data_IF_898143816779
#
_entry.id   IF_898143816779
#
_cell.length_a   1.000
_cell.length_b   1.000
_cell.length_c   1.000
_cell.angle_alpha   90.00
_cell.angle_beta   90.00
_cell.angle_gamma   90.00
#
_symmetry.space_group_name_H-M   'P 1'
#
loop_
_entity.id
_entity.type
_entity.pdbx_description
1 polymer ?
#
# COMPACT_ATOMS: atom_id res chain seq x y z
N UNK A 1 9.79 -13.90 -6.32
CA UNK A 1 8.06 -14.38 -6.58
C UNK A 1 7.34 -13.67 -5.38
N UNK A 2 6.37 -12.66 -6.08
CA UNK A 2 5.46 -12.51 -5.06
C UNK A 2 4.63 -13.15 -4.16
N UNK A 3 4.45 -12.14 -2.92
CA UNK A 3 3.67 -13.05 -1.71
C UNK A 3 2.35 -12.39 -2.44
N UNK A 4 1.34 -13.38 -1.83
CA UNK A 4 -0.16 -13.27 -2.42
C UNK A 4 -0.78 -12.36 -1.53
N UNK A 5 -1.24 -11.14 -1.68
CA UNK A 5 -2.15 -10.62 -1.09
C UNK A 5 -2.71 -10.63 0.46
N UNK A 6 -3.05 -9.63 1.19
CA UNK A 6 -3.82 -10.36 2.14
C UNK A 6 -3.37 -11.32 2.82
N UNK A 7 -1.92 -11.42 3.19
CA UNK A 7 -1.47 -12.71 4.07
C UNK A 7 -0.36 -12.09 5.01
N UNK A 8 -0.13 -12.79 5.94
CA UNK A 8 0.95 -12.32 7.19
C UNK A 8 2.14 -12.74 6.93
N UNK A 9 3.08 -12.48 7.64
CA UNK A 9 4.22 -12.59 6.99
C UNK A 9 4.79 -14.20 6.93
N UNK A 10 3.95 -14.95 7.72
CA UNK A 10 3.97 -16.54 6.83
C UNK A 10 3.17 -16.92 6.18
N UNK A 11 2.50 -16.40 5.45
CA UNK A 11 1.61 -16.68 4.40
C UNK A 11 0.32 -16.84 4.78
N UNK A 12 0.14 -16.74 5.74
CA UNK A 12 -1.55 -17.15 5.85
C UNK A 12 -2.32 -16.05 6.12
N UNK A 13 -3.97 -15.76 5.60
CA UNK A 13 -4.13 -14.81 5.66
C UNK A 13 -5.14 -13.94 7.11
N UNK A 14 -5.02 -12.67 7.26
CA UNK A 14 -5.30 -11.86 8.19
C UNK A 14 -6.30 -12.06 9.39
N UNK A 15 -6.20 -12.72 10.35
CA UNK A 15 -7.85 -12.78 10.97
C UNK A 15 -8.59 -11.56 10.89
N UNK A 16 -10.29 -11.78 10.85
CA UNK A 16 -11.02 -10.61 10.90
C UNK A 16 -10.93 -9.75 12.00
N UNK A 17 -10.16 -9.81 12.53
CA UNK A 17 -10.29 -8.92 14.00
C UNK A 17 -9.31 -7.24 13.37
N UNK A 18 -7.94 -8.17 12.43
CA UNK A 18 -7.07 -7.75 12.50
C UNK A 18 -7.26 -7.34 10.89
N UNK A 19 -8.36 -7.53 10.17
CA UNK A 19 -9.23 -6.62 9.02
C UNK A 19 -9.64 -5.57 9.51
N UNK A 20 -10.11 -5.67 10.60
CA UNK A 20 -11.38 -4.51 10.85
C UNK A 20 -10.38 -3.30 11.98
N UNK A 21 -9.05 -3.97 12.28
CA UNK A 21 -8.20 -3.10 12.83
C UNK A 21 -7.20 -2.18 11.88
N UNK A 22 -7.50 -3.09 10.65
CA UNK A 22 -6.46 -1.77 9.65
C UNK A 22 -7.57 -0.97 9.11
N UNK A 23 -8.82 -1.62 8.99
CA UNK A 23 -9.99 -0.65 8.01
C UNK A 23 -9.36 0.70 9.21
N UNK A 24 -9.96 0.35 10.60
CA UNK A 24 -10.05 1.66 10.95
C UNK A 24 -9.29 2.54 11.19
N UNK A 25 -8.07 2.38 9.95
CA UNK A 25 -6.65 3.24 10.14
C UNK A 25 -7.24 3.89 9.19
N UNK A 26 -7.88 3.79 8.35
CA UNK A 26 -8.35 4.60 6.95
C UNK A 26 -8.66 5.47 7.37
N UNK A 27 -8.95 6.58 6.87
CA UNK A 27 -9.23 8.02 6.86
C UNK A 27 -11.02 7.78 6.95
N UNK A 28 -11.62 8.83 7.87
CA UNK A 28 -13.33 8.36 7.20
C UNK A 28 -13.17 9.59 6.58
N UNK A 29 -14.37 9.05 5.39
CA UNK A 29 -15.62 10.08 4.88
C UNK A 29 -16.56 10.64 5.46
N UNK A 30 -16.55 11.87 6.05
CA UNK A 30 -17.76 12.56 6.47
C UNK A 30 -18.27 11.75 7.45
N UNK A 31 -19.65 11.29 7.54
CA UNK A 31 -20.56 10.39 8.60
C UNK A 31 -20.44 8.89 7.75
N UNK A 32 -20.47 8.79 6.36
CA UNK A 32 -20.21 7.32 5.80
C UNK A 32 -19.78 5.92 6.71
N UNK A 33 -20.54 5.18 7.00
CA UNK A 33 -19.55 4.09 8.04
C UNK A 33 -18.75 3.29 6.88
N UNK A 34 -19.45 2.94 5.83
CA UNK A 34 -18.63 2.02 4.34
C UNK A 34 -17.64 2.81 3.72
N UNK A 35 -17.42 4.07 4.09
CA UNK A 35 -16.50 4.17 3.19
C UNK A 35 -15.41 5.14 3.61
N UNK A 36 -14.25 4.84 3.53
CA UNK A 36 -13.04 5.59 3.49
C UNK A 36 -12.18 5.81 2.68
N UNK A 37 -10.97 6.25 3.40
CA UNK A 37 -9.64 6.91 2.50
C UNK A 37 -8.84 5.84 2.49
N UNK A 38 -7.74 5.32 1.74
CA UNK A 38 -6.94 4.56 2.20
C UNK A 38 -5.52 5.78 2.46
N UNK A 39 -4.66 4.82 2.75
CA UNK A 39 -3.26 5.72 3.02
C UNK A 39 -2.91 6.80 2.03
N UNK A 40 -3.38 6.46 0.01
CA UNK A 40 -2.52 7.13 -0.75
C UNK A 40 -3.86 7.66 -1.37
N UNK A 41 -5.19 8.34 0.07
CA UNK A 41 -6.32 9.28 -0.74
C UNK A 41 -7.41 8.76 -1.51
N UNK A 42 -7.22 7.36 -1.95
CA UNK A 42 -8.10 6.54 -2.43
C UNK A 42 -9.61 6.10 -1.60
N UNK A 43 -10.65 6.29 -2.24
CA UNK A 43 -11.93 5.53 -1.55
C UNK A 43 -11.84 4.05 -1.58
N UNK A 44 -11.97 3.84 -0.59
CA UNK A 44 -12.16 2.38 -0.40
C UNK A 44 -13.58 2.08 0.14
N UNK A 45 -13.92 0.48 0.18
CA UNK A 45 -15.46 0.37 0.86
C UNK A 45 -15.16 -0.42 1.76
N UNK A 46 -15.69 -0.77 3.04
CA UNK A 46 -15.33 -1.85 4.32
C UNK A 46 -15.68 -3.19 3.75
N UNK A 47 -16.64 -3.38 2.75
CA UNK A 47 -17.21 -4.78 1.96
C UNK A 47 -16.04 -5.12 0.84
N UNK A 48 -15.53 -4.34 0.46
CA UNK A 48 -14.28 -5.00 -1.04
C UNK A 48 -13.23 -5.45 -0.40
N UNK A 49 -13.02 -5.61 0.85
CA UNK A 49 -11.37 -6.49 1.13
C UNK A 49 -11.43 -7.76 0.45
N UNK A 50 -10.00 -7.03 -0.09
CA UNK A 50 -9.70 -8.68 -1.26
C UNK A 50 -10.43 -8.55 -1.88
N UNK A 51 -11.41 -7.35 -2.29
CA UNK A 51 -12.09 -7.59 -3.94
C UNK A 51 -11.71 -6.92 -5.27
N UNK A 52 -10.63 -7.28 -5.96
CA UNK A 52 -9.94 -7.12 -6.81
C UNK A 52 -10.68 -6.75 -8.09
N UNK A 53 -12.06 -7.21 -8.02
CA UNK A 53 -12.93 -6.75 -9.29
C UNK A 53 -14.05 -5.16 -9.37
N UNK A 54 -13.07 -5.12 -7.55
CA UNK A 54 -14.68 -3.69 -7.36
C UNK A 54 -13.44 -2.43 -7.48
N UNK A 55 -13.29 -1.27 -7.90
CA UNK A 55 -12.19 -0.26 -7.54
C UNK A 55 -12.33 0.33 -6.68
N UNK A 56 -13.27 -0.13 -5.76
CA UNK A 56 -12.94 0.35 -4.05
C UNK A 56 -12.48 -0.75 -3.34
N UNK A 57 -11.97 -2.05 -4.25
CA UNK A 57 -11.58 -2.43 -3.59
C UNK A 57 -10.23 -2.71 -2.70
N UNK A 58 -9.87 -3.15 -1.47
CA UNK A 58 -8.70 -2.63 -0.62
C UNK A 58 -7.93 -3.87 -0.13
N UNK A 59 -6.92 -4.06 0.04
CA UNK A 59 -5.77 -5.44 0.98
C UNK A 59 -4.76 -4.65 1.80
N UNK A 60 -4.79 -5.41 2.92
CA UNK A 60 -3.48 -4.74 3.95
C UNK A 60 -2.16 -5.33 3.51
N UNK A 61 -1.78 -3.72 3.68
CA UNK A 61 0.03 -3.51 3.23
C UNK A 61 0.71 -3.40 3.88
N UNK A 62 2.04 -4.15 3.89
CA UNK A 62 2.93 -4.14 4.98
C UNK A 62 4.26 -2.82 4.76
N UNK A 63 3.44 -1.53 5.21
CA UNK A 63 4.36 -0.37 5.40
C UNK A 63 5.97 -0.66 5.17
N UNK A 64 6.63 -1.45 5.95
CA UNK A 64 7.68 -1.71 5.43
C UNK A 64 7.34 -3.43 5.13
N UNK A 65 7.99 -3.53 3.85
CA UNK A 65 8.15 -5.15 3.34
C UNK A 65 8.22 -6.27 4.13
N UNK A 66 7.74 -7.54 4.23
CA UNK A 66 8.23 -8.34 5.17
C UNK A 66 9.51 -8.74 4.66
N UNK A 67 10.03 -8.49 3.50
CA UNK A 67 11.26 -8.92 2.59
C UNK A 67 12.38 -7.89 2.88
N UNK A 68 12.10 -6.72 3.37
CA UNK A 68 12.56 -5.87 4.10
C UNK A 68 12.50 -5.59 5.35
N UNK A 69 12.40 -6.65 6.11
CA UNK A 69 12.15 -6.64 7.42
C UNK A 69 10.67 -5.93 8.18
N UNK A 70 9.92 -6.03 7.44
CA UNK A 70 8.88 -5.27 8.50
C UNK A 70 8.19 -6.46 9.02
N UNK A 71 7.09 -6.20 9.93
CA UNK A 71 6.00 -7.27 10.59
C UNK A 71 5.13 -7.23 10.31
N UNK A 72 4.52 -7.95 11.12
CA UNK A 72 3.19 -7.90 11.31
C UNK A 72 2.04 -6.89 12.23
N UNK A 73 2.80 -6.34 12.68
CA UNK A 73 2.32 -5.23 13.70
C UNK A 73 1.43 -4.38 13.14
N UNK A 74 0.60 -4.46 13.97
CA UNK A 74 -0.17 -3.19 13.15
C UNK A 74 -0.15 -2.24 12.88
N UNK A 75 1.45 -1.45 13.64
CA UNK A 75 1.82 -0.12 13.46
C UNK A 75 2.30 -0.14 11.61
N UNK A 76 2.61 -1.71 11.09
CA UNK A 76 3.50 -1.87 9.78
C UNK A 76 2.38 -2.29 9.25
N UNK A 77 0.84 -1.67 9.39
CA UNK A 77 -0.21 -2.42 8.62
C UNK A 77 -1.26 -1.29 7.82
N UNK A 78 -1.26 -1.48 6.91
CA UNK A 78 -2.41 -0.20 6.50
C UNK A 78 -3.29 -0.56 5.35
N UNK A 79 -4.49 -0.08 5.50
CA UNK A 79 -5.12 -0.38 3.99
C UNK A 79 -4.36 0.29 3.00
N UNK A 80 -4.69 -0.38 1.46
CA UNK A 80 -4.41 0.58 0.48
C UNK A 80 -5.36 -0.43 -0.73
N UNK A 81 -6.26 0.71 -1.43
CA UNK A 81 -6.73 0.06 -2.75
C UNK A 81 -5.83 -0.66 -3.23
N UNK A 82 -6.92 -1.95 -3.80
CA UNK A 82 -5.92 -3.24 -4.44
C UNK A 82 -5.04 -2.58 -5.68
N UNK A 83 -5.32 -1.52 -6.49
CA UNK A 83 -4.25 -1.27 -7.93
C UNK A 83 -3.00 -0.28 -7.32
N UNK A 84 -3.49 0.46 -5.97
CA UNK A 84 -2.59 1.00 -5.02
C UNK A 84 -1.61 0.01 -4.80
N UNK A 85 -1.61 -0.81 -4.05
CA UNK A 85 -0.84 -1.83 -3.53
C UNK A 85 0.08 -2.50 -4.50
N UNK A 86 -0.80 -2.82 -5.92
CA UNK A 86 -0.24 -3.59 -6.91
C UNK A 86 1.40 -2.30 -7.07
N UNK A 87 0.57 -1.24 -7.61
CA UNK A 87 1.61 -0.09 -7.64
C UNK A 87 2.67 0.05 -6.68
N UNK A 88 2.47 -0.02 -5.61
CA UNK A 88 3.54 -0.16 -4.68
C UNK A 88 4.30 -1.48 -4.33
N UNK A 89 3.81 -2.37 -5.03
CA UNK A 89 4.80 -3.66 -4.76
C UNK A 89 5.53 -3.54 -6.08
N UNK A 90 5.16 -2.87 -7.00
CA UNK A 90 6.12 -2.99 -8.19
C UNK A 90 7.14 -2.10 -8.04
N UNK A 91 6.98 -0.80 -7.52
CA UNK A 91 7.79 0.13 -7.40
C UNK A 91 9.05 -0.28 -5.89
N UNK A 92 8.66 -1.00 -5.45
CA UNK A 92 9.39 -2.02 -4.26
C UNK A 92 10.43 -2.59 -4.85
N UNK A 93 9.69 -3.36 -6.20
CA UNK A 93 10.34 -4.54 -6.34
C UNK A 93 11.59 -3.96 -7.53
N UNK A 94 11.36 -2.61 -8.48
CA UNK A 94 12.05 -2.04 -9.07
C UNK A 94 13.40 -1.51 -8.28
N UNK A 95 13.02 -1.05 -7.39
CA UNK A 95 13.85 0.17 -6.47
C UNK A 95 15.24 -1.68 -5.80
N UNK A 96 14.45 -2.51 -5.42
CA UNK A 96 15.40 -3.67 -5.29
C UNK A 96 16.08 -3.79 -6.36
N UNK A 97 15.46 -3.93 -7.39
CA UNK A 97 16.45 -4.67 -8.75
C UNK A 97 17.54 -3.57 -8.83
N UNK A 98 17.37 -2.39 -8.88
CA UNK A 98 18.13 -1.27 -8.80
C UNK A 98 19.03 -1.62 -8.30
N UNK A 99 18.91 -1.43 -6.87
CA UNK A 99 20.03 -2.02 -5.58
C UNK A 99 20.86 -2.99 -5.98
N UNK A 100 20.42 -3.91 -5.95
CA UNK A 100 21.18 -4.99 -6.26
C UNK A 100 21.92 -4.83 -7.55
N UNK A 101 21.71 -4.25 -8.37
CA UNK A 101 22.02 -4.09 -9.45
C UNK A 101 22.92 -2.99 -9.68
N UNK A 102 23.44 -2.42 -9.06
CA UNK A 102 23.95 -1.83 -9.45
C UNK A 102 24.87 -0.59 -9.42
N UNK A 103 24.91 -0.36 -9.72
CA UNK A 103 25.79 0.13 -9.65
C UNK A 103 25.74 1.11 -10.33
N UNK A 104 25.22 1.55 -10.63
CA UNK A 104 25.15 2.70 -11.40
C UNK A 104 25.16 3.81 -10.97
N UNK A 105 25.60 4.33 -10.80
CA UNK A 105 25.65 5.51 -10.01
C UNK A 105 24.85 6.99 -10.72
N UNK A 106 24.84 7.35 -10.94
CA UNK A 106 23.26 7.59 -11.39
C UNK A 106 23.17 9.03 -10.59
N UNK A 107 23.20 9.19 -10.70
CA UNK A 107 22.93 10.37 -10.52
C UNK A 107 22.02 10.79 -10.19
N UNK A 108 21.84 11.58 -9.77
CA UNK A 108 21.18 11.44 -9.16
C UNK A 108 20.04 12.75 -10.05
N UNK A 109 19.77 12.86 -9.73
CA UNK A 109 18.75 13.47 -9.83
C UNK A 109 17.83 13.66 -10.35
N UNK A 110 18.21 13.99 -9.82
CA UNK A 110 17.09 13.34 -10.05
C UNK A 110 16.30 13.16 -9.37
N UNK A 111 16.64 13.38 -9.65
CA UNK A 111 15.80 13.47 -9.13
C UNK A 111 14.82 13.53 -8.85
N UNK A 112 14.94 13.74 -8.70
CA UNK A 112 13.80 13.63 -8.45
C UNK A 112 12.98 14.05 -8.32
N UNK A 113 12.90 13.67 -7.81
CA UNK A 113 12.15 13.76 -7.91
C UNK A 113 11.26 13.93 -7.50
N UNK A 114 11.51 14.13 -8.19
CA UNK A 114 10.00 14.33 -7.64
C UNK A 114 9.61 14.06 -7.53
N UNK A 115 9.14 14.63 -7.77
CA UNK A 115 8.74 14.34 -7.33
C UNK A 115 7.32 14.38 -7.70
N UNK A 116 7.43 14.45 -6.66
CA UNK A 116 6.89 13.55 -6.47
C UNK A 116 5.77 13.87 -6.49
N UNK A 117 6.27 14.18 -6.39
CA UNK A 117 4.86 13.61 -6.36
C UNK A 117 3.83 13.84 -5.94
N UNK A 118 4.60 14.59 -5.75
CA UNK A 118 3.96 14.00 -5.63
C UNK A 118 3.21 14.06 -5.73
N UNK A 119 3.40 14.46 -5.55
CA UNK A 119 2.83 14.83 -5.86
C UNK A 119 1.66 14.37 -6.02
N UNK A 120 1.92 14.76 -5.47
CA UNK A 120 1.27 14.49 -6.08
C UNK A 120 0.23 14.76 -6.34
N UNK A 121 0.21 14.95 -5.65
CA UNK A 121 -0.66 14.70 -5.97
C UNK A 121 -1.34 15.66 -6.18
N UNK A 122 -1.11 15.95 -5.53
CA UNK A 122 -1.73 15.64 -5.77
C UNK A 122 -2.15 15.63 -5.99
N UNK A 123 -2.35 16.32 -5.44
CA UNK A 123 -2.80 15.94 -5.43
C UNK A 123 -3.62 16.09 -5.33
N UNK A 124 -2.88 16.07 -5.03
CA UNK A 124 -3.79 16.15 -5.55
C UNK A 124 -4.76 17.24 -4.98
N UNK A 125 -3.86 17.12 -5.20
CA UNK A 125 -4.34 17.47 -5.07
C UNK A 125 -4.30 17.53 -4.92
N UNK A 126 -4.37 18.13 -4.61
CA UNK A 126 -5.03 18.04 -4.54
C UNK A 126 -5.01 17.68 -5.05
#
# INVERSE_FOLDING_TARGET
MQREPNTDAEGRPFPPETVEAVWQKARTMGTYSTLRVDAWGWTIVRQDYGNTRSRYGWEIDHIVPIGHGGTDDLSNLQPLQWENNRRKDEAEFIASAHKRGAHRPHKPGGGDSHRGGGHHPRGGKK
#
